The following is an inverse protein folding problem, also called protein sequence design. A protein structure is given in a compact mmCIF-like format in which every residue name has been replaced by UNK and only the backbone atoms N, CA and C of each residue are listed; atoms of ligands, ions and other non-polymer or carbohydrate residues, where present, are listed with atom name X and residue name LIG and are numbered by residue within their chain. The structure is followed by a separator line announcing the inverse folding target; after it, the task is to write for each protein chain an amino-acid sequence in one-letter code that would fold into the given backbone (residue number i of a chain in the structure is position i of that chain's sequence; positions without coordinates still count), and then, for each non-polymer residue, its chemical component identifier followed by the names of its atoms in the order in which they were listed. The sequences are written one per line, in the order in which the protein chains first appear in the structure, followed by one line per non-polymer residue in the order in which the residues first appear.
data_IF_850805131027
#
_entry.id   IF_850805131027
#
_cell.length_a   1.000
_cell.length_b   1.000
_cell.length_c   1.000
_cell.angle_alpha   90.00
_cell.angle_beta   90.00
_cell.angle_gamma   90.00
#
_symmetry.space_group_name_H-M   'P 1'
#
loop_
_entity.id
_entity.type
_entity.pdbx_description
1 polymer ?
#
# COMPACT_ATOMS: atom_id res chain seq x y z
N UNK A 1 -5.07 -3.98 12.56
CA UNK A 1 -4.65 -3.62 11.16
C UNK A 1 -3.59 -3.90 10.86
N UNK A 2 -2.80 -4.87 9.93
CA UNK A 2 -1.60 -4.83 9.58
C UNK A 2 -1.17 -3.09 9.11
N UNK A 3 -0.30 -2.60 9.20
CA UNK A 3 0.32 -1.74 8.24
C UNK A 3 0.35 -2.16 6.31
N UNK A 4 0.70 -3.01 6.44
CA UNK A 4 1.29 -3.65 5.42
C UNK A 4 0.05 -3.48 4.20
N UNK A 5 -1.38 -3.72 4.74
CA UNK A 5 -2.70 -3.71 4.34
C UNK A 5 -2.84 -2.38 3.62
N UNK A 6 -1.99 -1.47 4.63
CA UNK A 6 -3.11 -0.22 4.16
C UNK A 6 -1.65 0.61 3.15
N UNK A 7 -0.60 -0.01 3.23
CA UNK A 7 0.23 0.34 1.90
C UNK A 7 0.10 -0.54 0.24
N UNK A 8 -0.12 -1.66 0.37
CA UNK A 8 -0.94 -2.34 -0.29
C UNK A 8 -2.12 -1.76 -1.39
N UNK A 9 -2.90 -1.39 -0.11
CA UNK A 9 -4.48 -0.69 -1.14
C UNK A 9 -3.87 0.67 -1.61
N UNK A 10 -3.16 1.36 -0.87
CA UNK A 10 -2.75 2.49 -1.70
C UNK A 10 -1.90 2.54 -2.71
N UNK A 11 -1.44 1.43 -3.15
CA UNK A 11 -0.21 1.16 -4.29
C UNK A 11 -1.34 1.12 -5.35
N UNK A 12 -2.64 0.57 -5.25
CA UNK A 12 -3.70 0.09 -6.62
C UNK A 12 -3.84 1.47 -6.13
N UNK A 13 -4.47 1.83 -5.28
CA UNK A 13 -5.06 3.26 -5.67
C UNK A 13 -4.20 4.45 -6.55
N UNK A 14 -2.92 4.28 -5.91
CA UNK A 14 -1.63 5.77 -6.81
C UNK A 14 -2.12 5.00 -8.29
N UNK A 15 -1.88 3.61 -8.77
CA UNK A 15 -2.19 3.27 -9.85
C UNK A 15 -3.65 3.69 -10.87
N UNK A 16 -4.44 4.20 -9.86
CA UNK A 16 -5.71 4.69 -10.79
C UNK A 16 -5.68 5.92 -10.36
N UNK A 17 -5.34 6.66 -9.74
CA UNK A 17 -4.80 8.04 -9.53
C UNK A 17 -5.38 9.04 -10.68
N UNK A 18 -4.46 8.45 -12.25
CA UNK A 18 -4.83 9.21 -12.97
C UNK A 18 -5.78 8.74 -14.39
N UNK A 19 -7.03 7.96 -13.74
CA UNK A 19 -7.71 7.63 -14.35
C UNK A 19 -9.10 8.87 -14.57
N UNK A 20 -9.29 9.17 -15.81
CA UNK A 20 -10.67 10.04 -15.44
C UNK A 20 -11.87 10.18 -15.47
N UNK A 21 -11.89 9.03 -15.69
CA UNK A 21 -13.76 8.48 -16.27
C UNK A 21 -14.20 8.09 -14.64
N UNK A 22 -13.38 7.96 -13.69
CA UNK A 22 -13.94 7.53 -12.39
C UNK A 22 -15.17 8.83 -12.05
N UNK A 23 -16.27 8.19 -11.28
CA UNK A 23 -17.74 9.24 -10.40
C UNK A 23 -17.30 9.73 -9.48
N UNK A 24 -17.10 11.26 -8.93
CA UNK A 24 -16.93 11.85 -8.44
C UNK A 24 -17.02 11.01 -6.91
N UNK A 25 -17.91 10.37 -6.42
CA UNK A 25 -17.89 9.90 -5.42
C UNK A 25 -17.02 8.71 -5.13
N UNK A 26 -16.75 8.02 -6.01
CA UNK A 26 -15.81 6.93 -5.91
C UNK A 26 -14.56 7.70 -5.31
N UNK A 27 -14.45 8.74 -6.44
CA UNK A 27 -13.48 9.70 -6.21
C UNK A 27 -12.91 10.11 -5.27
N UNK A 28 -14.06 10.69 -4.41
CA UNK A 28 -14.44 11.18 -3.11
C UNK A 28 -13.37 10.19 -2.26
N UNK A 29 -13.79 9.24 -2.18
CA UNK A 29 -13.69 8.02 -1.13
C UNK A 29 -12.20 7.49 -1.46
N UNK A 30 -11.65 7.38 -2.70
CA UNK A 30 -10.36 6.78 -2.91
C UNK A 30 -9.35 7.92 -2.31
N UNK A 31 -9.90 8.75 -2.68
CA UNK A 31 -8.77 10.55 -2.38
C UNK A 31 -9.36 10.23 -1.04
N UNK A 32 -10.00 10.69 -0.04
CA UNK A 32 -10.16 10.40 1.24
C UNK A 32 -9.38 9.31 1.86
N UNK A 33 -9.61 7.96 1.47
CA UNK A 33 -8.61 6.82 1.69
C UNK A 33 -6.89 7.05 1.53
N UNK A 34 -6.28 8.02 0.81
CA UNK A 34 -5.01 8.23 0.50
C UNK A 34 -5.05 9.20 1.64
N UNK A 35 -5.55 10.44 1.37
CA UNK A 35 -4.95 12.04 3.13
C UNK A 35 -5.48 10.76 4.01
N UNK A 36 -6.40 10.37 4.69
CA UNK A 36 -6.21 9.51 5.91
C UNK A 36 -5.31 8.82 6.30
N UNK A 37 -4.83 8.19 5.36
CA UNK A 37 -3.36 7.40 5.32
C UNK A 37 -2.07 7.90 5.17
N UNK A 38 -2.17 9.01 5.21
CA UNK A 38 -0.87 9.53 4.46
C UNK A 38 -0.12 9.72 5.59
N UNK A 39 0.40 9.54 6.96
CA UNK A 39 0.74 9.56 8.05
C UNK A 39 1.65 7.72 8.03
N UNK A 40 0.56 6.96 7.99
CA UNK A 40 0.92 5.75 8.04
C UNK A 40 1.89 5.57 6.19
N UNK A 41 1.71 6.13 5.53
CA UNK A 41 2.51 5.89 4.05
C UNK A 41 4.15 6.39 4.38
N UNK A 42 4.04 7.93 4.81
CA UNK A 42 5.17 8.46 5.57
C UNK A 42 6.13 7.82 6.55
N UNK A 43 5.60 7.11 7.75
CA UNK A 43 6.39 6.07 8.25
C UNK A 43 6.26 5.33 8.01
N UNK A 44 5.83 4.80 6.76
CA UNK A 44 6.42 3.26 6.07
C UNK A 44 7.67 3.48 5.48
N UNK A 45 7.26 4.64 4.36
CA UNK A 45 8.53 4.89 3.98
C UNK A 45 9.60 4.99 4.68
N UNK A 46 9.61 5.99 5.49
CA UNK A 46 10.59 5.98 6.55
C UNK A 46 11.53 5.45 7.05
N UNK A 47 11.10 4.23 7.25
CA UNK A 47 11.40 3.00 8.00
C UNK A 47 11.66 2.33 7.48
N UNK A 48 11.50 1.89 5.87
CA UNK A 48 11.84 1.37 4.35
C UNK A 48 13.24 1.72 4.63
N UNK A 49 13.57 3.15 4.39
CA UNK A 49 14.30 3.96 3.95
C UNK A 49 15.57 3.64 5.15
N UNK A 50 15.27 3.42 6.88
CA UNK A 50 16.38 3.02 7.47
C UNK A 50 16.78 1.57 7.37
N UNK A 51 15.80 0.73 6.64
CA UNK A 51 16.20 -0.82 6.00
C UNK A 51 17.03 -0.74 5.12
N UNK A 52 17.41 -0.01 4.23
CA UNK A 52 17.97 -0.07 3.19
C UNK A 52 19.35 0.25 3.77
N UNK A 53 19.06 1.68 4.39
CA UNK A 53 20.45 2.68 5.05
C UNK A 53 21.46 1.33 5.43
N UNK A 54 20.59 0.57 6.56
CA UNK A 54 21.64 -0.59 6.92
C UNK A 54 21.96 -1.57 6.30
N UNK A 55 20.92 -2.23 6.10
CA UNK A 55 21.55 -3.63 4.77
C UNK A 55 21.68 -3.39 3.81
N UNK A 56 21.48 -2.58 2.92
CA UNK A 56 21.83 -2.43 1.40
C UNK A 56 23.35 -1.58 1.25
N UNK A 57 23.82 -2.32 0.25
CA UNK A 57 25.28 -1.52 -0.38
C UNK A 57 24.98 -1.03 -1.72
N UNK A 58 25.48 0.14 -1.64
CA UNK A 58 25.54 0.62 -3.06
C UNK A 58 26.76 0.46 -4.07
N UNK A 59 26.75 0.08 -5.32
CA UNK A 59 27.38 -0.28 -6.31
C UNK A 59 27.84 0.69 -6.71
N UNK A 60 28.99 0.63 -8.12
CA UNK A 60 29.36 1.79 -8.47
C UNK A 60 28.60 2.33 -9.42
N UNK A 61 27.71 1.60 -9.75
CA UNK A 61 26.63 2.18 -11.15
C UNK A 61 25.15 2.48 -10.11
N UNK A 62 25.33 3.28 -8.81
CA UNK A 62 24.20 3.30 -8.21
C UNK A 62 23.08 2.80 -8.04
N UNK A 63 23.39 1.01 -8.57
CA UNK A 63 22.14 -0.06 -7.97
C UNK A 63 22.52 -0.56 -6.74
N UNK A 64 21.32 -0.48 -5.93
CA UNK A 64 21.43 -0.68 -4.43
C UNK A 64 20.91 -2.01 -4.08
N UNK A 65 22.11 -2.86 -3.19
CA UNK A 65 21.65 -4.45 -3.36
C UNK A 65 21.86 -4.69 -1.86
N UNK A 66 21.37 -5.89 -1.17
CA UNK A 66 21.36 -6.65 -0.09
C UNK A 66 22.13 -7.42 -0.20
N UNK A 67 23.04 -7.37 0.62
CA UNK A 67 23.86 -8.74 0.68
C UNK A 67 23.40 -10.09 1.09
N UNK A 68 23.70 -11.14 0.64
CA UNK A 68 23.04 -12.41 0.90
C UNK A 68 23.13 -12.58 1.97
N UNK A 69 24.18 -12.95 3.18
CA UNK A 69 24.79 -12.77 4.39
C UNK A 69 23.49 -11.73 5.29
N UNK A 70 22.99 -10.44 4.78
CA UNK A 70 22.46 -9.77 5.30
C UNK A 70 20.96 -10.07 4.92
N UNK A 71 20.68 -10.94 4.10
CA UNK A 71 19.42 -10.86 3.37
C UNK A 71 18.27 -11.34 4.48
N UNK A 72 18.59 -12.69 5.17
CA UNK A 72 17.62 -12.98 6.78
C UNK A 72 17.05 -12.01 7.47
N UNK A 73 18.16 -11.28 8.22
CA UNK A 73 18.07 -9.82 8.68
C UNK A 73 16.65 -8.80 8.13
N UNK A 74 17.31 -8.20 7.14
CA UNK A 74 16.76 -7.66 6.66
C UNK A 74 15.24 -7.89 5.99
N UNK A 75 15.38 -9.40 5.63
CA UNK A 75 13.76 -9.88 5.47
C UNK A 75 12.63 -9.68 7.17
N UNK A 76 13.29 -10.21 7.80
CA UNK A 76 12.66 -10.59 9.13
C UNK A 76 12.12 -9.13 9.66
N UNK A 77 12.84 -7.70 9.20
CA UNK A 77 13.06 -6.64 9.54
C UNK A 77 11.71 -5.92 8.64
N UNK A 78 11.60 -6.23 7.15
CA UNK A 78 10.75 -5.80 6.36
C UNK A 78 9.69 -6.48 7.27
N UNK A 79 9.40 -7.61 7.39
CA UNK A 79 8.48 -8.77 8.22
C UNK A 79 7.85 -8.16 9.32
N UNK A 80 8.40 -7.62 10.23
CA UNK A 80 7.98 -7.27 11.17
C UNK A 80 7.45 -5.66 10.91
N UNK A 81 7.84 -4.67 10.39
CA UNK A 81 6.95 -3.55 9.84
C UNK A 81 6.01 -3.92 9.31
N UNK A 82 5.62 -4.82 8.26
CA UNK A 82 4.41 -4.93 7.61
C UNK A 82 3.21 -5.87 8.94
N UNK A 83 3.94 -6.11 9.55
CA UNK A 83 2.82 -6.57 10.61
C UNK A 83 2.69 -5.22 11.73
N UNK A 84 3.24 -4.35 11.62
CA UNK A 84 3.19 -3.03 12.64
C UNK A 84 1.64 -3.04 12.86
N UNK A 85 0.88 -2.88 13.80
CA UNK A 85 -0.46 -3.00 14.16
C UNK A 85 -0.65 -1.43 14.05
N UNK A 86 -1.78 -0.72 13.23
CA UNK A 86 -2.18 0.24 13.19
C UNK A 86 -3.79 0.45 13.06
N UNK A 87 -4.00 1.73 13.41
CA UNK A 87 -5.79 1.67 13.40
C UNK A 87 -5.97 1.86 11.59
N UNK A 88 -7.29 1.27 11.49
CA UNK A 88 -8.23 0.82 10.53
C UNK A 88 -8.54 2.22 10.39
N UNK A 89 -8.43 2.74 8.53
CA UNK A 89 -8.89 3.82 8.22
C UNK A 89 -10.46 4.25 8.51
N UNK A 90 -11.08 3.42 8.56
CA UNK A 90 -12.31 2.96 8.75
C UNK A 90 -13.34 3.32 7.80
N UNK A 91 -12.91 3.58 6.57
CA UNK A 91 -13.07 3.61 5.21
C UNK A 91 -13.46 1.86 4.48
N UNK A 92 -14.32 2.24 3.63
CA UNK A 92 -14.84 0.55 3.07
C UNK A 92 -15.52 1.30 1.56
N UNK A 93 -15.26 0.71 0.85
CA UNK A 93 -15.54 1.12 -0.50
C UNK A 93 -16.86 -0.19 -1.20
N UNK A 94 -17.57 0.40 -1.60
CA UNK A 94 -18.83 -0.49 -1.90
C UNK A 94 -18.40 -1.07 -3.03
N UNK A 95 -18.76 -2.69 -3.39
CA UNK A 95 -17.93 -3.23 -4.09
C UNK A 95 -18.68 -3.26 -5.79
N UNK A 96 -20.18 -2.54 -5.60
CA UNK A 96 -21.06 -2.71 -6.64
C UNK A 96 -20.73 -1.44 -7.42
N UNK A 97 -19.93 -0.40 -6.61
CA UNK A 97 -19.66 0.94 -6.97
C UNK A 97 -18.31 0.62 -7.94
N UNK A 98 -17.22 -0.33 -7.04
CA UNK A 98 -15.69 -0.50 -7.53
C UNK A 98 -16.52 -1.34 -9.15
N UNK A 99 -16.99 -2.12 -9.23
CA UNK A 99 -17.36 -3.08 -10.12
C UNK A 99 -17.61 -2.27 -11.51
N UNK A 100 -18.56 -0.95 -10.94
CA UNK A 100 -19.19 -0.63 -12.17
C UNK A 100 -18.34 0.51 -12.90
N UNK A 101 -17.29 0.97 -12.02
CA UNK A 101 -16.54 2.25 -12.40
C UNK A 101 -14.99 1.62 -13.08
N UNK A 102 -14.80 0.36 -12.73
CA UNK A 102 -13.52 0.43 -12.75
C UNK A 102 -13.88 -1.43 -12.85
N UNK A 103 -12.27 -1.64 -13.95
CA UNK A 103 -12.18 -3.08 -14.35
C UNK A 103 -10.89 -3.67 -13.63
N UNK A 104 -11.17 -3.94 -12.50
CA UNK A 104 -9.60 -4.29 -12.09
C UNK A 104 -9.71 -6.18 -11.95
N UNK A 105 -8.36 -6.28 -12.39
CA UNK A 105 -7.32 -7.24 -11.99
C UNK A 105 -7.46 -8.11 -11.02
N UNK A 106 -7.92 -9.36 -10.84
CA UNK A 106 -7.37 -10.04 -9.52
C UNK A 106 -6.38 -9.29 -8.63
N UNK A 107 -4.95 -8.91 -9.31
CA UNK A 107 -3.77 -8.50 -8.42
C UNK A 107 -4.09 -7.18 -7.86
N UNK A 108 -4.83 -6.53 -8.40
CA UNK A 108 -5.18 -4.86 -7.89
C UNK A 108 -6.57 -4.96 -6.70
N UNK A 109 -7.55 -6.03 -7.16
CA UNK A 109 -8.49 -6.44 -6.36
C UNK A 109 -8.16 -6.92 -5.00
N UNK A 110 -7.42 -7.54 -4.96
CA UNK A 110 -6.91 -8.32 -3.82
C UNK A 110 -6.46 -7.92 -2.27
N UNK A 111 -6.05 -6.33 -2.75
CA UNK A 111 -4.97 -5.68 -1.69
C UNK A 111 -5.97 -4.53 -1.21
N UNK A 112 -7.21 -4.46 -2.01
CA UNK A 112 -8.79 -3.58 -1.63
C UNK A 112 -9.70 -4.82 -0.70
N UNK A 113 -9.49 -6.30 -0.37
CA UNK A 113 -10.24 -7.14 -0.17
C UNK A 113 -10.82 -6.81 1.64
N UNK A 114 -9.66 -5.85 1.86
CA UNK A 114 -9.86 -5.72 3.45
C UNK A 114 -10.58 -4.24 4.02
N UNK A 115 -10.91 -3.30 2.68
CA UNK A 115 -11.68 -2.09 2.41
C UNK A 115 -12.70 -2.46 1.38
N UNK A 116 -13.39 -3.19 1.23
CA UNK A 116 -14.35 -3.33 0.85
C UNK A 116 -15.83 -3.94 0.95
N UNK A 117 -16.93 -3.49 1.22
CA UNK A 117 -18.17 -3.79 1.88
C UNK A 117 -18.63 -5.02 1.00
N UNK A 118 -19.03 -5.62 1.20
CA UNK A 118 -19.29 -6.60 0.54
C UNK A 118 -20.93 -6.83 0.27
N UNK A 119 -21.42 -6.01 1.00
CA UNK A 119 -23.47 -5.16 0.45
C UNK A 119 -23.71 -5.77 -0.37
N UNK A 120 -25.33 -6.21 -0.28
CA UNK A 120 -25.98 -7.13 -1.05
C UNK A 120 -26.95 -6.60 -2.00
#
# INVERSE_FOLDING_TARGET
MELVKIIDARQVLDGLSSKEDIGAHLAYWMTKFVVKTENEHLFYAREMRKLFDTYATRKDDETILIPTEKAAEFNAAVEALNKTDVEDPGIRFNLSELSAELKLSMKQMYPLLDFIDEEK
#
